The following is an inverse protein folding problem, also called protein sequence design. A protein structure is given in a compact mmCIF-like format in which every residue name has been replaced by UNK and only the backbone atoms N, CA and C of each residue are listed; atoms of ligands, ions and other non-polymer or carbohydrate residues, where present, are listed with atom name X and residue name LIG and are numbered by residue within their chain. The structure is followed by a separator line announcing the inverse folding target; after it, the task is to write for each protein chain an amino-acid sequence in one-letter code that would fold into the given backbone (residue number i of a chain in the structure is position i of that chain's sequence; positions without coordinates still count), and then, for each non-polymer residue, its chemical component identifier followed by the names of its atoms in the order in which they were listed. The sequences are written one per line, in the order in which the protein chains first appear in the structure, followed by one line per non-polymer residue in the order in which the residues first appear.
data_IF_682943541041
#
_entry.id   IF_682943541041
#
_cell.length_a   1.000
_cell.length_b   1.000
_cell.length_c   1.000
_cell.angle_alpha   90.00
_cell.angle_beta   90.00
_cell.angle_gamma   90.00
#
_symmetry.space_group_name_H-M   'P 1'
#
loop_
_entity.id
_entity.type
_entity.pdbx_description
1 polymer ?
#
# COMPACT_ATOMS: atom_id res chain seq x y z
N UNK A 1 30.88 0.72 -15.97
CA UNK A 1 29.52 -0.65 -15.68
C UNK A 1 28.51 0.51 -15.93
N UNK A 2 27.99 0.22 -17.15
CA UNK A 2 26.35 1.19 -17.27
C UNK A 2 25.24 0.72 -17.21
N UNK A 3 24.64 0.62 -15.66
CA UNK A 3 23.23 -0.35 -15.60
C UNK A 3 22.11 -0.25 -16.48
N UNK A 4 21.31 -0.39 -17.34
CA UNK A 4 20.70 -0.09 -18.69
C UNK A 4 19.34 -0.12 -17.36
N UNK A 5 18.74 0.70 -17.33
CA UNK A 5 17.36 0.84 -16.76
C UNK A 5 16.52 0.37 -17.70
N UNK A 6 16.47 -0.55 -18.84
CA UNK A 6 15.82 -0.80 -19.09
C UNK A 6 14.19 -1.61 -18.52
N UNK A 7 13.07 -0.53 -18.63
CA UNK A 7 11.48 -1.27 -18.30
C UNK A 7 10.85 -0.75 -17.14
N UNK A 8 11.54 0.67 -16.72
CA UNK A 8 9.85 0.63 -15.84
C UNK A 8 9.91 2.14 -16.11
N UNK A 9 8.73 1.88 -17.06
CA UNK A 9 7.79 3.72 -16.87
C UNK A 9 7.82 3.70 -15.75
N UNK A 10 8.16 5.29 -15.85
CA UNK A 10 7.38 6.06 -14.16
C UNK A 10 5.99 6.01 -14.26
N UNK A 11 5.34 5.48 -13.45
CA UNK A 11 4.04 4.92 -13.20
C UNK A 11 3.78 6.90 -12.94
N UNK A 12 2.92 7.51 -13.95
CA UNK A 12 2.84 8.99 -13.65
C UNK A 12 1.42 9.01 -12.48
N UNK A 13 1.37 9.61 -11.31
CA UNK A 13 0.81 9.55 -10.41
C UNK A 13 -0.74 9.86 -10.89
N UNK A 14 -1.14 10.48 -11.82
CA UNK A 14 -2.30 10.55 -12.48
C UNK A 14 -2.94 9.20 -12.77
N UNK A 15 -1.84 7.92 -13.37
CA UNK A 15 -2.48 6.74 -13.91
C UNK A 15 -2.32 5.68 -13.16
N UNK A 16 -2.44 6.07 -11.63
CA UNK A 16 -2.97 5.29 -10.27
C UNK A 16 -4.40 5.71 -9.31
N UNK A 17 -4.96 4.88 -10.24
CA UNK A 17 -6.34 4.78 -9.23
C UNK A 17 -5.91 4.92 -7.43
N UNK A 18 -6.87 5.97 -7.05
CA UNK A 18 -6.33 5.87 -6.00
C UNK A 18 -7.28 5.14 -4.70
N UNK A 19 -8.35 4.84 -5.00
CA UNK A 19 -8.60 3.98 -4.86
C UNK A 19 -8.16 2.07 -4.75
N UNK A 20 -7.90 2.23 -6.01
CA UNK A 20 -7.22 0.61 -5.91
C UNK A 20 -5.38 0.77 -4.68
N UNK A 21 -4.98 2.08 -5.29
CA UNK A 21 -3.89 2.58 -4.22
C UNK A 21 -3.99 2.11 -2.71
N UNK A 22 -5.03 2.44 -2.25
CA UNK A 22 -5.56 2.37 -0.62
C UNK A 22 -5.80 0.82 -0.49
N UNK A 23 -6.57 0.46 -1.54
CA UNK A 23 -7.28 -0.96 -0.98
C UNK A 23 -5.77 -1.80 -1.16
N UNK A 24 -5.04 -1.70 -1.87
CA UNK A 24 -3.64 -2.42 -1.86
C UNK A 24 -2.47 -2.33 -0.68
N UNK A 25 -2.28 -1.00 0.29
CA UNK A 25 -2.11 -0.85 0.80
C UNK A 25 -2.85 -0.37 1.92
N UNK A 26 -3.44 -0.78 2.59
CA UNK A 26 -4.51 -0.87 3.35
C UNK A 26 -4.73 -2.11 4.00
N UNK A 27 -3.73 -2.26 5.53
CA UNK A 27 -3.34 -3.42 5.98
C UNK A 27 -4.76 -3.67 6.80
N UNK A 28 -5.60 -4.32 6.99
CA UNK A 28 -7.28 -4.68 7.83
C UNK A 28 -6.71 -6.12 7.63
N UNK A 29 -6.44 -6.36 9.51
CA UNK A 29 -6.30 -7.58 9.68
C UNK A 29 -7.50 -8.03 11.13
N UNK A 30 -8.29 -9.41 10.58
CA UNK A 30 -9.54 -9.44 11.81
C UNK A 30 -9.26 -9.88 13.11
N UNK A 31 -9.66 -9.42 14.30
CA UNK A 31 -9.37 -9.69 15.86
C UNK A 31 -10.07 -11.09 15.91
N UNK A 32 -8.60 -11.51 16.55
CA UNK A 32 -8.99 -13.28 16.90
C UNK A 32 -10.34 -13.59 17.30
N UNK A 33 -10.70 -12.81 18.29
CA UNK A 33 -11.97 -12.58 19.10
C UNK A 33 -12.94 -12.23 18.43
N UNK A 34 -13.17 -11.10 17.30
CA UNK A 34 -14.40 -10.80 16.77
C UNK A 34 -13.68 -10.99 15.25
N UNK A 35 -14.25 -11.53 14.31
CA UNK A 35 -13.31 -11.62 13.06
C UNK A 35 -14.63 -10.98 12.22
N UNK A 36 -15.26 -10.87 12.90
CA UNK A 36 -16.41 -9.30 11.41
C UNK A 36 -15.75 -7.97 12.20
N UNK A 37 -14.94 -7.54 13.33
CA UNK A 37 -14.02 -6.43 13.72
C UNK A 37 -12.33 -6.41 12.66
N UNK A 38 -12.09 -5.66 12.02
CA UNK A 38 -11.22 -5.23 11.13
C UNK A 38 -10.03 -4.38 11.51
N UNK A 39 -8.96 -4.25 12.23
CA UNK A 39 -8.01 -3.60 12.77
C UNK A 39 -7.29 -2.85 11.49
N UNK A 40 -7.36 -1.63 11.69
CA UNK A 40 -5.87 -0.95 10.61
C UNK A 40 -4.36 -1.20 11.35
N UNK A 41 -3.47 -1.61 10.97
CA UNK A 41 -2.18 -1.45 10.84
C UNK A 41 -1.62 -0.43 10.26
N UNK A 42 -1.50 0.85 11.27
CA UNK A 42 -0.25 1.94 10.28
C UNK A 42 0.85 1.11 9.76
N UNK A 43 1.28 1.40 8.37
CA UNK A 43 2.95 1.54 7.91
C UNK A 43 3.90 2.20 8.73
N UNK A 44 5.56 1.62 8.57
CA UNK A 44 5.71 2.61 9.69
C UNK A 44 6.11 4.22 8.79
N UNK A 45 5.79 3.93 7.61
CA UNK A 45 6.39 5.33 6.84
C UNK A 45 4.61 6.32 6.98
N UNK A 46 3.85 6.00 7.74
CA UNK A 46 2.46 7.02 8.39
C UNK A 46 2.80 7.51 9.37
N UNK A 47 4.28 7.62 10.12
CA UNK A 47 4.66 8.21 11.32
C UNK A 47 3.81 7.96 12.63
N UNK A 48 2.53 7.75 12.43
CA UNK A 48 1.76 6.86 13.41
C UNK A 48 2.16 5.59 14.37
N UNK A 49 3.01 6.56 15.94
CA UNK A 49 3.82 5.04 16.61
C UNK A 49 2.80 5.41 17.87
#
# INVERSE_FOLDING_TARGET
MNENVAGLTPIHRADLDPAEFIKANMRLQPVPSLPEIRLYTAHPGSGLR
#
